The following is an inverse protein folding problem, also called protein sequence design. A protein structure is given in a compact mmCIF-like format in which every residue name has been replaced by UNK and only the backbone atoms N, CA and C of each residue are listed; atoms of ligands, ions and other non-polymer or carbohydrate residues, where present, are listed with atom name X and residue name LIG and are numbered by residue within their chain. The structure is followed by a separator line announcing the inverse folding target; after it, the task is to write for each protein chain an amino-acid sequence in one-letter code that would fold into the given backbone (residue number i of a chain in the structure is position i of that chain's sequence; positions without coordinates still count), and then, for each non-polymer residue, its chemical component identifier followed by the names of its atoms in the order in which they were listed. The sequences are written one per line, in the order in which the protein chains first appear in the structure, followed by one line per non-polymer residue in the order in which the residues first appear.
data_IF_024010284619
#
_entry.id   IF_024010284619
#
_cell.length_a   1.000
_cell.length_b   1.000
_cell.length_c   1.000
_cell.angle_alpha   90.00
_cell.angle_beta   90.00
_cell.angle_gamma   90.00
#
_symmetry.space_group_name_H-M   'P 1'
#
loop_
_entity.id
_entity.type
_entity.pdbx_description
1 polymer ?
#
# COMPACT_ATOMS: atom_id res chain seq x y z
N UNK A 1 -12.89 -34.05 -28.58
CA UNK A 1 -12.07 -33.32 -28.16
C UNK A 1 -12.23 -31.79 -28.66
N UNK A 2 -12.49 -30.90 -27.64
CA UNK A 2 -13.05 -29.57 -27.68
C UNK A 2 -11.74 -29.46 -27.84
N UNK A 3 -11.40 -28.07 -28.58
CA UNK A 3 -10.20 -27.58 -28.66
C UNK A 3 -10.05 -26.95 -27.03
N UNK A 4 -9.42 -26.69 -26.39
CA UNK A 4 -9.24 -25.69 -24.66
C UNK A 4 -8.51 -24.62 -25.18
N UNK A 5 -9.70 -23.33 -25.38
CA UNK A 5 -9.40 -22.05 -25.87
C UNK A 5 -7.91 -21.74 -24.82
N UNK A 6 -7.06 -20.94 -25.43
CA UNK A 6 -6.47 -19.57 -25.37
C UNK A 6 -6.12 -19.25 -23.45
N UNK A 7 -6.44 -19.71 -22.71
CA UNK A 7 -6.26 -19.19 -21.59
C UNK A 7 -5.80 -20.33 -20.69
N UNK A 8 -5.30 -21.28 -21.08
CA UNK A 8 -3.92 -22.30 -20.07
C UNK A 8 -3.08 -21.77 -19.45
N UNK A 9 -2.48 -21.59 -18.29
CA UNK A 9 -1.30 -21.01 -17.86
C UNK A 9 -0.65 -22.74 -17.80
N UNK A 10 0.14 -22.79 -18.28
CA UNK A 10 1.21 -23.83 -17.88
C UNK A 10 2.68 -23.89 -16.83
N UNK A 11 3.03 -25.03 -16.32
CA UNK A 11 3.92 -24.87 -15.18
C UNK A 11 5.21 -24.16 -15.41
N UNK A 12 5.64 -24.19 -16.78
CA UNK A 12 6.70 -23.58 -17.09
C UNK A 12 6.32 -21.87 -17.34
N UNK A 13 5.49 -21.25 -17.24
CA UNK A 13 4.89 -20.27 -17.25
C UNK A 13 4.78 -19.67 -15.85
N UNK A 14 4.25 -20.71 -14.97
CA UNK A 14 4.29 -20.01 -13.78
C UNK A 14 5.75 -20.11 -13.16
N UNK A 15 6.81 -21.45 -13.37
CA UNK A 15 8.19 -20.57 -13.17
C UNK A 15 8.84 -19.67 -13.62
N UNK A 16 8.25 -19.05 -14.80
CA UNK A 16 9.19 -18.19 -15.57
C UNK A 16 8.15 -16.81 -15.22
N UNK A 17 7.10 -16.91 -14.78
CA UNK A 17 6.55 -15.62 -13.95
C UNK A 17 7.63 -15.35 -12.71
N UNK A 18 7.20 -16.53 -11.89
CA UNK A 18 8.25 -16.43 -10.49
C UNK A 18 9.63 -16.28 -10.76
N UNK A 19 10.39 -16.72 -11.48
CA UNK A 19 11.99 -16.65 -11.97
C UNK A 19 11.87 -14.81 -11.80
N UNK A 20 11.15 -14.21 -13.12
CA UNK A 20 11.32 -12.87 -13.65
C UNK A 20 11.15 -12.11 -12.18
N UNK A 21 10.38 -12.33 -11.18
CA UNK A 21 9.78 -11.98 -10.19
C UNK A 21 11.02 -11.77 -8.91
N UNK A 22 11.56 -12.60 -8.76
CA UNK A 22 12.92 -13.43 -7.97
C UNK A 22 14.63 -12.41 -8.67
N UNK A 23 14.23 -12.49 -9.57
CA UNK A 23 15.63 -12.02 -10.49
C UNK A 23 16.12 -13.04 -10.37
N UNK A 24 16.06 -14.99 -10.91
CA UNK A 24 16.76 -16.18 -10.66
C UNK A 24 16.26 -16.18 -12.28
N UNK A 25 17.29 -17.51 -12.82
CA UNK A 25 16.71 -18.78 -13.68
C UNK A 25 15.65 -19.60 -13.08
N UNK A 26 14.75 -19.87 -14.15
CA UNK A 26 13.50 -20.47 -13.78
C UNK A 26 13.55 -22.46 -13.27
N UNK A 27 14.76 -22.64 -13.93
CA UNK A 27 15.06 -24.13 -13.81
C UNK A 27 15.72 -24.21 -12.46
N UNK A 28 16.76 -22.84 -11.66
CA UNK A 28 16.86 -23.06 -10.19
C UNK A 28 15.50 -23.06 -9.14
N UNK A 29 14.08 -22.99 -10.02
CA UNK A 29 13.05 -23.28 -9.39
C UNK A 29 12.09 -24.62 -8.76
N UNK A 30 12.54 -25.43 -7.92
CA UNK A 30 11.69 -26.69 -7.63
C UNK A 30 10.12 -26.61 -7.88
N UNK A 31 9.61 -27.86 -8.24
CA UNK A 31 7.81 -27.79 -8.16
C UNK A 31 7.59 -27.98 -7.14
N UNK A 32 8.30 -27.64 -5.29
CA UNK A 32 7.80 -28.07 -4.40
C UNK A 32 8.56 -27.25 -3.75
N UNK A 33 9.24 -26.22 -3.82
CA UNK A 33 10.13 -25.22 -3.18
C UNK A 33 9.19 -24.25 -2.68
N UNK A 34 9.75 -23.67 -1.42
CA UNK A 34 8.78 -22.58 -0.99
C UNK A 34 9.22 -21.65 -1.28
N UNK A 35 8.57 -20.89 -2.27
CA UNK A 35 8.80 -19.61 -3.14
C UNK A 35 8.95 -18.73 -1.77
N UNK A 36 8.17 -18.48 -0.43
CA UNK A 36 8.61 -17.69 0.56
C UNK A 36 9.90 -17.35 0.98
N UNK A 37 10.32 -18.82 1.56
CA UNK A 37 11.54 -18.18 1.43
C UNK A 37 13.38 -18.39 0.16
N UNK A 38 12.19 -18.86 -0.72
CA UNK A 38 13.02 -17.80 -2.04
C UNK A 38 12.82 -16.55 -2.22
N UNK A 39 11.97 -15.89 -1.46
CA UNK A 39 12.09 -14.16 -1.38
C UNK A 39 10.84 -13.91 -2.09
N UNK A 40 9.94 -14.72 -2.18
CA UNK A 40 8.63 -14.35 -2.69
C UNK A 40 7.59 -13.42 -1.77
N UNK A 41 7.67 -12.07 -1.72
CA UNK A 41 6.53 -11.62 -0.57
C UNK A 41 5.34 -11.34 -1.61
N UNK A 42 4.27 -10.56 -0.47
CA UNK A 42 2.60 -10.34 -0.62
C UNK A 42 2.71 -9.57 -2.11
N UNK A 43 3.31 -8.59 -1.95
CA UNK A 43 4.04 -7.35 -3.65
C UNK A 43 3.57 -8.51 -4.74
N UNK A 44 4.53 -9.02 -4.32
CA UNK A 44 5.04 -9.71 -5.80
C UNK A 44 3.83 -10.93 -6.31
N UNK A 45 3.14 -11.45 -5.58
CA UNK A 45 2.04 -12.56 -5.26
C UNK A 45 0.99 -12.09 -5.59
N UNK A 46 0.52 -10.78 -5.14
CA UNK A 46 -0.69 -9.85 -5.71
C UNK A 46 -0.45 -9.21 -7.09
N UNK A 47 0.45 -9.25 -7.79
CA UNK A 47 0.88 -8.71 -9.05
C UNK A 47 1.07 -10.20 -9.72
N UNK A 48 1.28 -10.82 -9.66
CA UNK A 48 1.09 -12.15 -10.12
C UNK A 48 -0.19 -12.96 -10.50
N UNK A 49 -1.33 -12.66 -9.73
CA UNK A 49 -2.80 -13.60 -8.81
C UNK A 49 -3.21 -12.19 -10.35
N UNK A 50 -3.03 -10.67 -9.92
CA UNK A 50 -4.02 -9.63 -10.48
C UNK A 50 -3.28 -9.94 -11.96
N UNK A 51 -2.60 -10.60 -12.67
CA UNK A 51 -1.66 -10.50 -14.22
C UNK A 51 -2.74 -11.83 -14.65
N UNK A 52 -3.10 -12.90 -13.48
CA UNK A 52 -3.68 -14.44 -14.19
C UNK A 52 -5.13 -13.71 -14.32
N UNK A 53 -5.55 -13.33 -13.04
CA UNK A 53 -6.85 -12.54 -13.24
C UNK A 53 -7.63 -11.49 -14.68
N UNK A 54 -6.62 -11.12 -15.02
CA UNK A 54 -6.90 -10.03 -16.20
C UNK A 54 -6.97 -11.16 -17.63
N UNK A 55 -6.53 -11.91 -17.27
CA UNK A 55 -5.98 -13.42 -18.29
C UNK A 55 -7.78 -14.37 -17.69
N UNK A 56 -8.56 -14.03 -16.77
CA UNK A 56 -9.50 -14.74 -16.63
C UNK A 56 -9.27 -16.24 -15.82
N UNK A 57 -8.64 -16.42 -15.17
CA UNK A 57 -7.80 -17.21 -13.59
C UNK A 57 -8.91 -16.81 -13.13
N UNK A 58 -9.73 -17.27 -11.92
CA UNK A 58 -10.33 -16.86 -10.67
C UNK A 58 -9.25 -17.55 -9.55
N UNK A 59 -8.33 -16.63 -9.54
CA UNK A 59 -7.02 -17.22 -8.54
C UNK A 59 -7.03 -15.87 -6.93
N UNK A 60 -6.91 -16.21 -6.09
CA UNK A 60 -6.80 -15.31 -5.09
C UNK A 60 -5.57 -15.41 -4.18
N UNK A 61 -4.75 -14.21 -3.65
CA UNK A 61 -3.47 -13.99 -3.03
C UNK A 61 -3.89 -15.52 -1.69
N UNK A 62 -5.19 -15.03 -1.00
CA UNK A 62 -5.12 -16.25 -0.32
C UNK A 62 -4.92 -17.78 -0.59
N UNK A 63 -5.29 -17.86 -1.85
CA UNK A 63 -5.30 -19.46 -2.26
C UNK A 63 -3.77 -19.52 -2.63
N UNK A 64 -2.94 -18.81 -3.58
CA UNK A 64 -1.41 -18.63 -3.50
C UNK A 64 -0.65 -18.69 -2.00
N UNK A 65 -1.00 -17.84 -1.15
CA UNK A 65 -0.25 -17.99 0.22
C UNK A 65 -0.48 -19.35 1.10
N UNK A 66 -1.59 -19.51 1.15
CA UNK A 66 -1.68 -21.00 1.71
C UNK A 66 -0.68 -22.25 1.17
N UNK A 67 -0.49 -22.61 0.05
CA UNK A 67 0.60 -23.10 -0.30
C UNK A 67 1.86 -22.87 -1.71
N UNK A 68 2.14 -22.06 -1.05
CA UNK A 68 3.13 -21.09 -1.82
C UNK A 68 4.25 -21.67 -3.15
N UNK A 69 4.25 -22.91 -3.76
CA UNK A 69 5.06 -23.81 -4.71
C UNK A 69 4.28 -24.33 -5.98
N UNK A 70 5.46 -23.81 -6.98
CA UNK A 70 5.06 -24.49 -8.66
C UNK A 70 4.04 -24.93 -8.67
N UNK A 71 3.78 -26.24 -8.41
CA UNK A 71 2.94 -27.20 -8.27
C UNK A 71 1.42 -27.01 -7.58
N UNK A 72 1.42 -26.16 -6.34
CA UNK A 72 -0.07 -25.80 -5.81
C UNK A 72 -0.47 -25.26 -6.73
N UNK A 73 0.59 -24.27 -7.06
CA UNK A 73 -0.33 -22.71 -8.09
C UNK A 73 -0.75 -23.54 -9.79
N UNK A 74 0.18 -24.64 -10.15
CA UNK A 74 0.13 -24.61 -11.69
C UNK A 74 -1.75 -25.78 -10.93
N UNK A 75 -2.12 -26.59 -10.01
CA UNK A 75 -3.04 -27.26 -9.56
C UNK A 75 -4.57 -26.34 -9.26
N UNK A 76 -4.23 -24.67 -8.84
CA UNK A 76 -5.30 -23.97 -9.15
C UNK A 76 -5.67 -23.27 -9.62
N UNK A 77 -4.52 -23.07 -10.87
CA UNK A 77 -4.39 -22.27 -12.43
C UNK A 77 -5.51 -23.42 -13.61
N UNK A 78 -5.25 -24.54 -13.31
CA UNK A 78 -5.21 -25.65 -14.07
C UNK A 78 -6.77 -26.00 -14.17
N UNK A 79 -7.65 -25.53 -12.76
CA UNK A 79 -8.99 -25.83 -12.09
C UNK A 79 -9.77 -26.81 -11.85
N UNK A 80 -8.72 -28.12 -11.30
CA UNK A 80 -8.30 -28.94 -10.93
C UNK A 80 -9.29 -28.25 -8.63
N UNK A 81 -9.41 -27.32 -8.71
CA UNK A 81 -10.02 -26.45 -7.44
C UNK A 81 -11.25 -25.47 -7.68
N UNK A 82 -12.30 -26.63 -7.81
CA UNK A 82 -13.98 -25.56 -7.64
C UNK A 82 -13.95 -25.17 -6.46
N UNK A 83 -13.49 -23.80 -5.72
CA UNK A 83 -14.05 -23.14 -4.81
C UNK A 83 -13.98 -21.53 -5.52
N UNK A 84 -15.31 -21.06 -5.36
CA UNK A 84 -15.35 -19.52 -5.08
C UNK A 84 -14.84 -18.93 -4.13
N UNK A 85 -13.93 -18.13 -4.07
CA UNK A 85 -13.78 -17.03 -3.35
C UNK A 85 -14.19 -16.05 -3.96
N UNK A 86 -15.80 -15.43 -3.27
CA UNK A 86 -15.94 -14.20 -4.00
C UNK A 86 -14.84 -13.29 -4.14
N UNK A 87 -14.88 -12.67 -5.33
CA UNK A 87 -13.76 -12.29 -6.26
C UNK A 87 -14.60 -10.65 -5.38
N UNK A 88 -13.62 -9.53 -5.11
CA UNK A 88 -14.56 -8.20 -4.87
C UNK A 88 -14.32 -7.88 -6.03
N UNK A 89 -15.33 -7.40 -6.18
CA UNK A 89 -16.58 -6.74 -7.13
C UNK A 89 -15.60 -5.62 -8.07
N UNK A 90 -14.88 -6.22 -9.24
CA UNK A 90 -14.46 -5.58 -10.26
C UNK A 90 -15.11 -4.23 -9.97
N UNK A 91 -14.04 -2.90 -9.48
CA UNK A 91 -14.24 -1.92 -9.55
C UNK A 91 -15.11 -1.49 -11.18
N UNK A 92 -16.02 -1.62 -11.28
CA UNK A 92 -16.51 -0.55 -12.46
C UNK A 92 -15.72 0.59 -12.56
N UNK A 93 -15.64 0.86 -14.26
CA UNK A 93 -15.14 2.25 -14.09
C UNK A 93 -15.89 3.34 -13.68
N UNK A 94 -15.58 4.38 -13.36
CA UNK A 94 -16.68 5.21 -12.91
C UNK A 94 -17.04 6.33 -13.86
N UNK A 95 -18.10 6.14 -14.11
CA UNK A 95 -18.87 7.02 -15.06
C UNK A 95 -17.88 8.47 -14.71
N UNK A 96 -17.61 9.19 -15.69
CA UNK A 96 -16.95 10.26 -15.42
C UNK A 96 -18.10 11.29 -14.24
N UNK A 97 -18.04 11.35 -13.29
CA UNK A 97 -18.77 12.16 -12.39
C UNK A 97 -17.00 13.27 -12.53
N UNK A 98 -18.22 14.75 -12.27
CA UNK A 98 -17.66 15.61 -12.19
C UNK A 98 -16.10 15.69 -11.04
N UNK A 99 -15.28 15.62 -11.71
CA UNK A 99 -13.79 15.76 -10.85
C UNK A 99 -13.56 16.33 -9.76
N UNK A 100 -14.63 16.91 -9.36
CA UNK A 100 -14.27 17.58 -7.86
C UNK A 100 -16.00 17.60 -7.01
N UNK A 101 -17.02 16.66 -7.38
CA UNK A 101 -18.09 16.35 -6.30
C UNK A 101 -17.49 14.90 -5.83
N UNK A 102 -18.64 14.98 -4.28
CA UNK A 102 -18.57 14.25 -3.33
C UNK A 102 -18.52 13.16 -3.84
N UNK A 103 -17.53 12.22 -3.35
CA UNK A 103 -17.82 10.71 -3.45
C UNK A 103 -17.33 10.01 -2.39
N UNK A 104 -17.48 8.48 -2.25
CA UNK A 104 -17.95 7.78 -0.45
C UNK A 104 -16.49 7.62 -0.67
N UNK A 105 -16.43 7.71 0.89
CA UNK A 105 -15.02 7.08 1.36
C UNK A 105 -14.43 5.52 1.20
N UNK A 106 -13.33 5.07 0.80
CA UNK A 106 -12.95 3.57 1.21
C UNK A 106 -13.02 3.33 2.11
N UNK A 107 -13.38 1.84 2.32
CA UNK A 107 -13.27 1.36 3.73
C UNK A 107 -11.92 1.71 4.36
N UNK A 108 -11.38 1.19 4.26
CA UNK A 108 -9.93 1.93 4.90
C UNK A 108 -9.46 3.55 5.61
N UNK A 109 -10.49 4.35 4.57
CA UNK A 109 -10.21 6.02 4.29
C UNK A 109 -11.34 6.24 5.76
N UNK A 110 -12.39 5.50 5.87
CA UNK A 110 -13.03 5.50 6.62
C UNK A 110 -12.97 4.89 8.07
N UNK A 111 -12.17 3.94 8.21
CA UNK A 111 -11.73 3.30 9.48
C UNK A 111 -10.78 4.16 10.34
N UNK A 112 -9.80 4.71 9.35
CA UNK A 112 -8.83 5.91 9.56
C UNK A 112 -9.32 7.07 9.87
N UNK A 113 -10.55 7.56 9.39
CA UNK A 113 -11.41 8.77 9.96
C UNK A 113 -12.10 8.68 10.87
N UNK A 114 -12.72 7.51 11.19
CA UNK A 114 -13.35 7.43 12.71
C UNK A 114 -11.95 6.88 13.85
N UNK A 115 -11.19 6.29 13.32
CA UNK A 115 -10.36 5.91 14.40
C UNK A 115 -9.10 6.91 14.69
N UNK A 116 -9.23 8.29 14.13
CA UNK A 116 -8.53 9.24 14.26
C UNK A 116 -9.45 10.50 15.70
N UNK A 117 -10.65 9.99 15.56
CA UNK A 117 -11.63 10.73 16.46
C UNK A 117 -11.07 11.06 17.76
N UNK A 118 -11.40 11.67 18.34
CA UNK A 118 -10.86 11.80 19.79
C UNK A 118 -12.08 11.26 21.07
N UNK A 119 -12.84 10.19 20.21
CA UNK A 119 -13.36 9.21 20.95
C UNK A 119 -13.20 8.15 20.65
N UNK A 120 -11.95 8.15 19.86
CA UNK A 120 -11.26 6.81 20.62
C UNK A 120 -10.44 6.55 21.65
N UNK A 121 -10.44 5.53 22.37
CA UNK A 121 -9.40 5.04 23.14
C UNK A 121 -8.00 5.30 22.79
N UNK A 122 -7.20 5.26 21.41
CA UNK A 122 -6.44 5.80 20.65
C UNK A 122 -6.21 6.30 19.80
N UNK A 123 -7.22 7.23 20.17
CA UNK A 123 -7.85 8.58 18.97
C UNK A 123 -7.03 9.70 19.35
N UNK A 124 -7.23 10.73 18.50
CA UNK A 124 -6.89 12.05 18.44
C UNK A 124 -5.14 12.38 18.10
N UNK A 125 -5.08 11.18 17.35
CA UNK A 125 -3.73 11.12 16.53
C UNK A 125 -3.75 10.37 15.12
N UNK A 126 -3.96 11.59 14.00
CA UNK A 126 -3.88 10.98 12.50
C UNK A 126 -2.47 9.57 12.41
N UNK A 127 -2.52 8.88 11.05
CA UNK A 127 -1.76 8.25 10.78
C UNK A 127 -0.61 9.31 10.17
N UNK A 128 0.65 9.23 10.83
CA UNK A 128 1.93 10.06 10.72
C UNK A 128 2.95 9.20 10.69
N UNK A 129 3.92 9.74 9.71
CA UNK A 129 5.29 9.63 9.03
C UNK A 129 6.00 10.17 9.61
N UNK A 130 7.22 10.13 10.36
CA UNK A 130 8.08 10.90 10.56
C UNK A 130 9.74 10.80 10.06
N UNK A 131 10.37 11.37 9.23
CA UNK A 131 11.49 11.00 8.48
C UNK A 131 12.50 12.23 8.55
N UNK A 132 13.85 11.89 8.91
CA UNK A 132 14.94 12.89 8.89
C UNK A 132 15.94 12.29 8.20
N UNK A 133 15.89 13.51 7.36
CA UNK A 133 17.29 13.49 6.54
C UNK A 133 18.37 14.64 6.66
N UNK A 134 19.42 13.75 6.71
CA UNK A 134 20.95 14.52 7.30
C UNK A 134 21.49 14.10 6.18
N UNK A 135 22.54 15.60 5.45
CA UNK A 135 23.22 15.73 4.71
C UNK A 135 23.78 16.71 3.74
N UNK A 136 24.55 17.68 3.16
CA UNK A 136 24.83 18.00 2.25
C UNK A 136 24.45 17.92 0.71
N UNK A 137 23.37 16.96 0.31
CA UNK A 137 22.90 16.78 -0.77
C UNK A 137 21.57 17.06 -0.58
N UNK A 138 20.87 17.29 0.28
CA UNK A 138 19.22 17.93 0.76
C UNK A 138 19.49 19.39 0.51
N UNK A 139 18.63 19.77 -0.47
CA UNK A 139 18.70 21.52 -0.25
C UNK A 139 16.96 21.96 -0.06
N UNK A 140 16.74 22.38 1.19
CA UNK A 140 14.95 22.39 1.62
C UNK A 140 14.52 22.65 0.83
N UNK A 141 14.59 24.15 -0.16
CA UNK A 141 14.00 24.71 -0.98
C UNK A 141 13.55 23.93 -1.92
N UNK A 142 14.45 23.12 -2.97
CA UNK A 142 14.17 21.96 -3.30
C UNK A 142 13.15 20.89 -3.25
N UNK A 143 13.39 20.15 -2.08
CA UNK A 143 12.42 19.44 -1.24
C UNK A 143 10.95 19.94 -1.24
N UNK A 144 10.57 21.36 -0.52
CA UNK A 144 9.57 22.12 -0.60
C UNK A 144 8.87 22.30 -2.22
N UNK A 145 9.63 22.45 -3.09
CA UNK A 145 9.13 22.63 -4.37
C UNK A 145 8.53 21.27 -4.94
N UNK A 146 9.65 19.65 -4.55
CA UNK A 146 8.72 18.48 -4.73
C UNK A 146 7.72 18.16 -4.34
N UNK A 147 7.56 18.64 -2.96
CA UNK A 147 6.47 18.16 -2.11
C UNK A 147 5.22 19.05 -2.77
N UNK A 148 5.67 20.14 -3.06
CA UNK A 148 4.34 21.30 -3.53
C UNK A 148 3.83 20.79 -4.94
N UNK A 149 4.64 20.38 -5.83
CA UNK A 149 4.50 19.53 -7.22
C UNK A 149 3.78 18.17 -7.21
N UNK A 150 4.10 17.18 -6.13
CA UNK A 150 3.80 16.30 -5.49
C UNK A 150 1.82 16.06 -5.09
N UNK A 151 1.64 17.13 -3.86
CA UNK A 151 0.61 17.64 -3.81
C UNK A 151 -0.37 17.90 -4.73
N UNK A 152 -0.02 18.80 -6.15
CA UNK A 152 -0.43 19.39 -6.89
C UNK A 152 -1.03 18.33 -8.33
N UNK A 153 0.14 17.65 -8.24
CA UNK A 153 0.09 16.68 -9.16
C UNK A 153 -1.19 15.39 -8.80
N UNK A 154 -1.30 14.96 -7.42
CA UNK A 154 -2.32 13.61 -7.00
C UNK A 154 -3.41 14.40 -6.28
N UNK A 155 -4.70 14.43 -6.89
CA UNK A 155 -5.68 14.79 -5.90
C UNK A 155 -6.17 14.22 -4.83
N UNK A 156 -5.67 13.11 -4.37
CA UNK A 156 -5.56 12.64 -2.63
C UNK A 156 -5.57 13.55 -1.85
N UNK A 157 -3.99 13.84 -2.36
CA UNK A 157 -2.99 14.66 -1.44
C UNK A 157 -4.06 16.25 -1.49
N UNK A 158 -5.29 16.65 -2.00
CA UNK A 158 -6.29 17.14 -1.94
C UNK A 158 -7.12 17.29 -1.29
N UNK A 159 -7.52 16.30 -1.34
CA UNK A 159 -8.98 15.62 -0.40
C UNK A 159 -9.51 16.41 0.66
N UNK A 160 -10.62 16.58 1.10
CA UNK A 160 -10.61 16.87 1.92
C UNK A 160 -12.43 16.17 2.87
N UNK A 161 -12.21 15.50 3.99
CA UNK A 161 -12.97 14.59 4.35
C UNK A 161 -14.39 15.49 5.08
N UNK A 162 -15.53 15.01 4.66
CA UNK A 162 -16.72 16.00 4.87
C UNK A 162 -17.36 15.66 6.42
N UNK A 163 -18.02 16.15 7.19
CA UNK A 163 -18.74 15.85 8.50
C UNK A 163 -19.89 14.34 7.92
N UNK A 164 -20.25 14.71 6.51
CA UNK A 164 -21.62 13.48 6.06
C UNK A 164 -20.75 12.36 6.00
N UNK A 165 -19.53 12.14 5.85
CA UNK A 165 -18.16 10.34 5.85
C UNK A 165 -18.20 10.81 4.21
N UNK A 166 -18.70 11.20 3.26
CA UNK A 166 -17.94 11.60 2.07
C UNK A 166 -16.65 12.59 1.87
N UNK A 167 -15.89 12.25 0.71
CA UNK A 167 -14.90 12.86 0.40
C UNK A 167 -15.14 13.82 -1.04
N UNK A 168 -14.32 15.16 -0.86
CA UNK A 168 -14.25 16.11 -1.86
C UNK A 168 -13.06 16.39 -2.22
N UNK A 169 -12.60 16.24 -3.58
CA UNK A 169 -11.48 16.56 -3.98
C UNK A 169 -11.39 18.24 -4.19
N UNK A 170 -10.31 18.89 -3.88
CA UNK A 170 -10.02 20.27 -4.01
C UNK A 170 -9.07 20.65 -4.85
N UNK A 171 -9.81 21.62 -5.98
CA UNK A 171 -9.30 22.15 -7.51
C UNK A 171 -7.39 22.44 -6.53
N UNK A 172 -6.19 22.19 -7.73
CA UNK A 172 -4.54 22.67 -7.36
C UNK A 172 -4.65 23.86 -7.24
N UNK A 173 -5.97 25.30 -7.73
CA UNK A 173 -5.29 26.45 -7.99
C UNK A 173 -5.80 26.58 -6.15
N UNK A 174 -4.35 27.07 -5.89
CA UNK A 174 -3.81 28.26 -5.13
C UNK A 174 -4.07 28.02 -3.54
N UNK A 175 -4.22 26.95 -3.07
CA UNK A 175 -4.27 26.52 -1.55
C UNK A 175 -3.08 26.83 -1.03
N UNK A 176 -3.31 27.79 -0.05
CA UNK A 176 -2.31 28.50 0.88
C UNK A 176 -1.10 27.10 1.94
N UNK A 177 -0.50 27.11 1.30
CA UNK A 177 0.63 26.22 2.01
C UNK A 177 1.18 26.61 3.14
N UNK A 178 0.47 26.55 4.19
CA UNK A 178 1.19 27.15 5.48
C UNK A 178 2.23 27.35 5.81
N UNK A 179 2.96 28.96 5.84
CA UNK A 179 4.36 29.43 5.78
C UNK A 179 5.33 28.56 6.38
N UNK A 180 6.44 28.35 5.99
CA UNK A 180 7.52 27.90 6.65
C UNK A 180 7.61 27.70 8.34
N UNK A 181 6.51 28.82 8.97
CA UNK A 181 7.00 28.19 10.72
C UNK A 181 5.96 27.91 10.97
N UNK A 182 4.62 27.73 10.38
CA UNK A 182 3.41 26.72 11.00
C UNK A 182 4.11 25.25 10.70
N UNK A 183 4.58 25.32 9.71
CA UNK A 183 4.86 23.43 9.68
C UNK A 183 5.45 23.05 10.10
N UNK A 184 7.31 23.67 10.56
CA UNK A 184 8.12 23.14 11.35
C UNK A 184 7.72 23.24 12.92
N UNK A 185 6.56 24.56 13.03
CA UNK A 185 6.49 24.80 14.57
C UNK A 185 4.88 24.01 15.10
N UNK A 186 4.02 23.39 13.96
CA UNK A 186 3.44 22.63 14.45
C UNK A 186 3.85 20.92 14.10
N UNK A 187 4.84 20.74 13.74
CA UNK A 187 5.56 19.69 13.90
C UNK A 187 6.29 19.30 14.99
N UNK A 188 6.89 20.32 15.49
CA UNK A 188 7.83 20.73 16.72
C UNK A 188 6.52 20.64 17.73
N UNK A 189 5.66 21.42 18.01
CA UNK A 189 4.55 21.49 19.04
C UNK A 189 3.94 20.15 18.97
N UNK A 190 3.55 19.29 17.76
CA UNK A 190 3.23 17.94 17.34
C UNK A 190 3.62 17.03 18.41
N UNK A 191 4.78 16.81 17.94
CA UNK A 191 6.24 15.98 18.34
C UNK A 191 6.69 16.53 19.77
N UNK A 192 6.35 17.40 19.92
CA UNK A 192 6.64 17.61 21.83
C UNK A 192 5.59 17.55 22.78
N UNK A 193 4.48 17.64 21.83
CA UNK A 193 3.22 17.27 22.33
C UNK A 193 3.14 15.91 22.93
N UNK A 194 3.00 15.03 21.84
CA UNK A 194 3.84 13.55 21.80
C UNK A 194 4.81 12.71 23.04
N UNK A 195 5.73 13.61 22.57
CA UNK A 195 6.71 12.91 23.53
C UNK A 195 6.55 13.47 24.67
N UNK A 196 5.55 14.53 25.29
CA UNK A 196 5.28 14.28 26.59
C UNK A 196 4.11 13.29 26.96
N UNK A 197 3.03 13.60 25.93
CA UNK A 197 2.05 11.71 25.99
C UNK A 197 2.55 10.70 25.95
N UNK A 198 4.12 10.27 25.50
CA UNK A 198 4.90 8.78 25.70
C UNK A 198 5.51 9.28 26.77
N UNK A 199 5.48 9.97 27.70
CA UNK A 199 6.58 10.32 28.85
C UNK A 199 5.26 10.26 29.99
N UNK A 200 4.19 10.28 29.94
CA UNK A 200 3.60 9.72 30.81
C UNK A 200 3.64 8.41 30.80
N UNK A 201 3.51 7.66 32.27
CA UNK A 201 3.64 6.50 32.25
C UNK A 201 2.46 6.02 32.30
N UNK A 202 2.49 5.61 31.26
CA UNK A 202 1.16 3.76 30.80
C UNK A 202 2.16 2.66 31.13
N UNK A 203 1.34 2.23 31.28
CA UNK A 203 1.70 0.71 32.07
C UNK A 203 1.75 -0.21 30.67
N UNK A 204 2.77 -0.75 30.95
CA UNK A 204 3.73 -1.81 30.18
C UNK A 204 2.62 -2.32 28.48
N UNK A 205 3.31 -1.38 27.44
CA UNK A 205 3.38 -2.73 26.49
C UNK A 205 3.91 -1.46 25.32
N UNK A 206 5.32 -2.16 25.07
CA UNK A 206 5.94 -2.40 23.25
C UNK A 206 6.14 -1.01 22.26
N UNK A 207 6.57 -0.10 22.90
CA UNK A 207 7.01 1.20 21.74
C UNK A 207 8.23 0.72 21.09
N UNK A 208 8.61 0.15 20.75
CA UNK A 208 10.30 -0.05 19.73
C UNK A 208 10.19 1.10 18.52
N UNK A 209 10.91 1.71 19.40
CA UNK A 209 12.09 2.83 18.25
C UNK A 209 13.01 2.28 17.63
N UNK A 210 12.88 2.05 16.24
CA UNK A 210 13.79 1.96 15.57
C UNK A 210 14.51 2.88 14.92
N UNK A 211 15.99 3.59 15.95
CA UNK A 211 17.17 4.38 15.37
C UNK A 211 17.55 3.69 14.77
N UNK A 212 18.06 3.81 13.20
CA UNK A 212 19.21 3.33 12.52
C UNK A 212 19.57 4.42 12.61
N UNK A 213 20.67 4.29 13.18
CA UNK A 213 22.25 5.20 13.14
C UNK A 213 23.25 4.67 11.82
N UNK A 214 23.43 5.15 10.98
CA UNK A 214 24.38 5.09 10.02
C UNK A 214 25.47 5.53 9.84
N UNK A 215 26.52 4.88 11.40
CA UNK A 215 27.53 5.57 11.49
C UNK A 215 28.71 6.00 10.39
N UNK A 216 28.85 6.73 9.51
CA UNK A 216 29.56 6.91 8.55
C UNK A 216 31.07 7.33 9.42
N UNK A 217 32.16 6.67 9.34
CA UNK A 217 32.96 7.38 9.91
C UNK A 217 34.29 7.30 8.98
N UNK A 218 34.47 8.90 8.47
CA UNK A 218 36.28 9.10 7.72
C UNK A 218 36.72 10.00 8.19
#
# INVERSE_FOLDING_TARGET
MKPLGDNWISKDEIRAAIAAELGCPADELGDHDDLIQLGLNSIRMMGLAGGWRKRGADITFAQLAAAPTVASWYALLSGDTASSAAAPAAVAPDEPEAHDAPFPLAGMQLAYWIGRSDEQELGGVAAHLYAEFDGPAIDPDRLQRAVRDLVATHPMLRTRFLPTGLSKRCPSRGGRFLPRSTFADAVRRRCSRHSRNCARPRHTNGCTSKTVRSSTSR
#
